data_IF_835715908702
#
_entry.id   IF_835715908702
#
_cell.length_a   1.000
_cell.length_b   1.000
_cell.length_c   1.000
_cell.angle_alpha   90.00
_cell.angle_beta   90.00
_cell.angle_gamma   90.00
#
_symmetry.space_group_name_H-M   'P 1'
#
loop_
_entity.id
_entity.type
_entity.pdbx_description
1 polymer ?
#
# COMPACT_ATOMS: atom_id res chain seq x y z
N UNK A 1 -7.61 20.38 -1.88
CA UNK A 1 -7.70 18.87 -2.13
C UNK A 1 -6.30 19.70 -3.14
N UNK A 2 -5.23 19.15 -3.07
CA UNK A 2 -4.10 19.40 -3.80
C UNK A 2 -4.37 18.16 -4.67
N UNK A 3 -4.84 18.31 -6.07
CA UNK A 3 -4.75 17.43 -7.30
C UNK A 3 -3.36 17.56 -8.18
N UNK A 4 -2.60 16.68 -8.10
CA UNK A 4 -1.36 17.11 -8.62
C UNK A 4 -1.69 16.73 -10.02
N UNK A 5 -1.09 17.10 -11.19
CA UNK A 5 -1.34 16.98 -12.75
C UNK A 5 0.02 16.42 -12.85
N UNK A 6 0.30 14.68 -13.60
CA UNK A 6 1.47 14.57 -14.10
C UNK A 6 2.41 15.07 -15.40
N UNK A 7 3.72 15.41 -14.77
CA UNK A 7 4.58 16.38 -15.53
C UNK A 7 4.33 15.12 -16.97
N UNK A 8 4.69 15.48 -18.21
CA UNK A 8 5.66 14.74 -19.51
C UNK A 8 6.47 13.80 -19.09
N UNK A 9 7.23 14.01 -18.43
CA UNK A 9 8.52 13.02 -17.78
C UNK A 9 8.16 11.96 -17.04
N UNK A 10 6.71 12.28 -16.48
CA UNK A 10 5.76 11.33 -15.18
C UNK A 10 4.74 9.86 -15.63
N UNK A 11 4.67 10.79 -17.03
CA UNK A 11 3.94 10.04 -18.09
C UNK A 11 4.98 9.36 -18.97
N UNK A 12 6.17 9.70 -19.04
CA UNK A 12 7.41 8.94 -19.87
C UNK A 12 7.26 7.46 -19.26
N UNK A 13 7.53 7.80 -17.80
CA UNK A 13 8.23 6.88 -17.12
C UNK A 13 7.26 5.75 -16.65
N UNK A 14 6.28 6.28 -16.75
CA UNK A 14 4.36 5.58 -16.25
C UNK A 14 5.16 4.41 -17.32
N UNK A 15 4.66 4.90 -18.58
CA UNK A 15 4.36 4.19 -19.51
C UNK A 15 5.51 3.27 -20.28
N UNK A 16 6.53 3.65 -19.19
CA UNK A 16 7.72 2.77 -19.75
C UNK A 16 7.81 1.71 -18.88
N UNK A 17 7.00 2.02 -17.49
CA UNK A 17 6.90 0.78 -16.38
C UNK A 17 6.33 -0.10 -16.66
N UNK A 18 5.10 -0.03 -17.46
CA UNK A 18 3.72 -0.48 -18.13
C UNK A 18 4.36 -1.39 -19.20
N UNK A 19 4.76 -0.86 -20.02
CA UNK A 19 5.56 -1.90 -20.97
C UNK A 19 6.45 -2.16 -20.58
N UNK A 20 7.47 -2.58 -19.27
CA UNK A 20 8.18 -3.67 -18.82
C UNK A 20 7.05 -4.35 -18.25
N UNK A 21 6.19 -4.15 -17.55
CA UNK A 21 5.41 -5.19 -16.87
C UNK A 21 4.12 -6.02 -17.99
N UNK A 22 3.85 -5.61 -19.06
CA UNK A 22 3.27 -6.04 -19.73
C UNK A 22 4.35 -7.10 -20.44
N UNK A 23 5.42 -7.10 -20.57
CA UNK A 23 6.51 -7.92 -21.61
C UNK A 23 6.70 -9.01 -20.43
N UNK A 24 6.75 -9.24 -19.19
CA UNK A 24 6.61 -9.80 -17.88
C UNK A 24 5.47 -10.70 -17.69
N UNK A 25 4.71 -10.02 -18.21
CA UNK A 25 3.17 -10.81 -17.72
C UNK A 25 2.03 -10.19 -16.44
N UNK A 26 2.98 -9.23 -16.05
CA UNK A 26 2.73 -8.70 -14.71
C UNK A 26 1.38 -8.50 -14.43
N UNK A 27 0.58 -7.96 -13.30
CA UNK A 27 -0.40 -7.06 -13.40
C UNK A 27 -0.55 -5.63 -12.66
N UNK A 28 0.12 -4.49 -13.88
CA UNK A 28 0.58 -3.30 -13.29
C UNK A 28 -0.53 -2.31 -14.13
N UNK A 29 -0.84 -1.90 -13.59
CA UNK A 29 -2.28 -0.50 -14.63
C UNK A 29 -1.20 0.80 -14.32
N UNK A 30 -2.05 1.57 -15.27
CA UNK A 30 -1.73 2.75 -15.53
C UNK A 30 -1.85 3.63 -14.34
N UNK A 31 -2.92 3.66 -13.44
CA UNK A 31 -2.69 4.20 -12.24
C UNK A 31 -1.78 4.24 -11.43
N UNK A 32 -1.48 2.91 -11.22
CA UNK A 32 -0.02 2.70 -9.82
C UNK A 32 1.15 3.02 -10.77
N UNK A 33 1.54 2.38 -12.04
CA UNK A 33 2.89 3.00 -13.05
C UNK A 33 2.70 4.83 -12.54
N UNK A 34 1.76 5.67 -12.64
CA UNK A 34 1.35 6.97 -12.88
C UNK A 34 1.65 7.37 -11.31
N UNK A 35 1.78 6.80 -10.24
CA UNK A 35 2.05 6.96 -8.78
C UNK A 35 3.41 6.29 -8.46
N UNK A 36 3.84 5.64 -9.24
CA UNK A 36 5.40 5.12 -8.85
C UNK A 36 6.09 6.09 -9.58
N UNK A 37 5.91 6.63 -11.22
CA UNK A 37 6.54 7.37 -11.56
C UNK A 37 6.49 8.81 -10.60
N UNK A 38 5.09 9.05 -9.88
CA UNK A 38 5.26 10.94 -9.39
C UNK A 38 6.54 10.30 -8.06
N UNK A 39 6.34 9.20 -7.61
CA UNK A 39 7.04 8.71 -6.74
C UNK A 39 8.38 8.63 -7.04
N UNK A 40 9.51 8.50 -7.74
CA UNK A 40 10.49 8.41 -8.66
C UNK A 40 11.18 9.52 -9.21
N UNK A 41 10.12 10.37 -9.51
CA UNK A 41 10.37 11.52 -10.03
C UNK A 41 10.30 12.83 -9.18
N UNK A 42 9.28 12.89 -8.16
CA UNK A 42 9.64 13.81 -7.25
C UNK A 42 9.84 13.35 -5.93
N UNK A 43 10.88 12.73 -5.98
CA UNK A 43 11.62 11.85 -4.84
C UNK A 43 10.91 12.34 -3.92
N UNK A 44 9.15 11.59 -3.92
CA UNK A 44 8.27 11.69 -2.77
C UNK A 44 8.95 10.62 -1.48
N UNK A 45 8.67 10.42 -0.24
CA UNK A 45 9.12 9.91 0.73
C UNK A 45 8.79 8.36 0.48
N UNK A 46 7.56 8.63 0.01
CA UNK A 46 6.39 6.96 0.45
C UNK A 46 5.30 7.07 -0.55
N UNK A 47 5.11 5.85 -1.23
CA UNK A 47 3.21 5.87 -1.53
C UNK A 47 3.25 4.66 -0.96
N UNK A 48 1.60 4.94 -0.18
CA UNK A 48 0.98 4.14 0.31
C UNK A 48 -0.39 3.48 -0.54
N UNK A 49 -0.55 1.95 -0.62
CA UNK A 49 -1.27 1.68 -1.80
C UNK A 49 -1.93 0.17 -1.34
N UNK A 50 -2.88 -0.07 -1.62
CA UNK A 50 -3.73 -0.90 -1.67
C UNK A 50 -4.06 -2.20 -2.93
N UNK A 51 -3.08 -2.07 -3.65
CA UNK A 51 -2.93 -2.65 -4.82
C UNK A 51 -1.75 -3.49 -4.43
N UNK A 52 -1.80 -4.90 -4.16
CA UNK A 52 -1.16 -5.77 -3.45
C UNK A 52 -0.22 -6.40 -5.10
N UNK A 53 -0.90 -6.47 -6.59
CA UNK A 53 -0.44 -7.14 -6.87
C UNK A 53 0.48 -5.90 -7.76
N UNK A 54 0.22 -4.73 -7.65
CA UNK A 54 1.24 -3.93 -8.20
C UNK A 54 2.62 -4.15 -7.14
N UNK A 55 2.55 -3.84 -5.73
CA UNK A 55 3.77 -3.97 -5.07
C UNK A 55 4.33 -5.40 -5.47
N UNK A 56 3.75 -6.02 -5.93
CA UNK A 56 4.73 -7.63 -5.92
C UNK A 56 5.02 -7.59 -7.76
N UNK A 57 4.33 -6.58 -8.49
CA UNK A 57 5.14 -6.09 -10.18
C UNK A 57 6.31 -5.92 -9.53
N UNK A 58 6.40 -4.62 -8.77
CA UNK A 58 7.67 -3.94 -8.28
C UNK A 58 8.95 -4.42 -7.78
N UNK A 59 8.41 -5.35 -7.40
CA UNK A 59 9.63 -6.27 -6.83
C UNK A 59 10.05 -7.48 -7.94
N UNK A 60 9.31 -8.22 -8.80
CA UNK A 60 8.89 -8.52 -10.04
C UNK A 60 10.09 -8.04 -11.01
N UNK A 61 9.62 -6.64 -11.15
CA UNK A 61 10.21 -5.82 -12.29
C UNK A 61 11.76 -5.27 -11.55
N UNK A 62 12.04 -5.60 -10.68
CA UNK A 62 13.30 -5.59 -9.79
C UNK A 62 13.61 -3.91 -9.98
N UNK A 63 12.39 -3.17 -9.68
CA UNK A 63 12.74 -1.97 -9.54
C UNK A 63 13.23 -1.07 -8.33
N UNK A 64 14.87 -1.51 -7.99
CA UNK A 64 15.28 -1.22 -6.97
C UNK A 64 14.95 0.83 -6.52
N UNK A 65 15.09 1.28 -7.38
CA UNK A 65 14.48 2.76 -6.68
C UNK A 65 13.20 2.65 -6.02
N UNK A 66 12.22 2.14 -6.02
CA UNK A 66 11.44 1.86 -4.78
C UNK A 66 11.55 1.30 -3.77
N UNK A 67 12.60 0.52 -3.64
CA UNK A 67 13.06 -0.17 -2.38
C UNK A 67 12.76 0.37 -1.03
N UNK A 68 12.09 0.01 -0.26
CA UNK A 68 11.95 0.72 1.26
C UNK A 68 10.84 2.10 1.08
N UNK A 69 10.53 2.36 -0.28
CA UNK A 69 9.57 3.61 -0.35
C UNK A 69 8.29 3.48 -0.72
N UNK A 70 7.66 2.43 -0.43
CA UNK A 70 5.93 1.86 -0.78
C UNK A 70 5.83 1.45 0.64
N UNK A 71 4.39 1.45 1.12
CA UNK A 71 3.92 0.82 1.94
C UNK A 71 2.21 0.47 1.55
N UNK A 72 2.15 -0.70 2.15
CA UNK A 72 0.60 -1.02 1.90
C UNK A 72 -0.19 -0.63 3.02
N UNK A 73 -1.65 -0.61 2.71
CA UNK A 73 -2.55 -0.15 3.16
C UNK A 73 -2.70 -0.83 4.84
N UNK A 74 -2.34 -2.39 4.67
CA UNK A 74 -2.27 -2.62 6.03
C UNK A 74 -1.76 -1.91 7.47
N UNK A 75 -0.49 -1.52 6.45
CA UNK A 75 0.94 -1.41 7.42
C UNK A 75 0.69 -0.06 7.91
N UNK A 76 -0.47 0.83 7.14
CA UNK A 76 -1.57 2.03 6.99
C UNK A 76 -2.08 1.87 8.41
N UNK A 77 -3.08 1.15 8.26
CA UNK A 77 -3.88 0.48 9.32
C UNK A 77 -3.33 -0.10 10.88
N UNK A 78 -2.38 -0.84 10.56
CA UNK A 78 -1.08 -1.06 12.05
C UNK A 78 -0.80 0.05 12.48
N UNK A 79 -0.23 1.04 12.02
CA UNK A 79 0.28 2.11 12.26
C UNK A 79 -0.75 2.97 12.71
N UNK A 80 -1.91 3.08 12.77
CA UNK A 80 -3.15 4.05 13.21
C UNK A 80 -3.36 3.36 14.08
N UNK A 81 -3.71 1.72 14.71
CA UNK A 81 -4.32 1.23 15.65
C UNK A 81 -3.19 1.88 16.75
N UNK A 82 -1.83 1.61 16.45
CA UNK A 82 -0.78 1.94 17.76
C UNK A 82 -0.80 2.99 18.37
N UNK A 83 -1.71 4.41 17.61
CA UNK A 83 -1.64 5.25 17.55
C UNK A 83 -3.41 6.03 18.21
N UNK A 84 -4.40 4.78 17.70
CA UNK A 84 -5.76 5.32 17.62
C UNK A 84 -6.44 4.20 18.74
N UNK A 85 -7.80 4.58 19.24
CA UNK A 85 -8.49 3.72 19.78
C UNK A 85 -9.13 2.97 18.82
N UNK A 86 -9.49 1.74 18.77
CA UNK A 86 -9.96 0.09 18.02
C UNK A 86 -11.49 1.30 17.43
N UNK A 87 -12.12 1.42 18.31
CA UNK A 87 -14.02 1.22 17.99
C UNK A 87 -14.17 2.93 16.76
N UNK A 88 -13.22 3.51 17.01
CA UNK A 88 -13.38 5.25 15.87
C UNK A 88 -13.07 4.36 14.71
N UNK A 89 -11.82 3.80 14.69
CA UNK A 89 -10.85 3.68 13.37
C UNK A 89 -12.24 2.50 12.55
N UNK A 90 -12.70 1.29 13.58
CA UNK A 90 -13.56 -0.15 13.28
C UNK A 90 -14.55 0.59 12.54
N UNK A 91 -15.09 1.28 13.21
CA UNK A 91 -16.56 2.57 13.16
C UNK A 91 -16.55 2.79 11.80
N UNK A 92 -15.60 3.47 10.99
CA UNK A 92 -15.22 4.29 10.24
C UNK A 92 -14.82 3.10 8.98
N UNK A 93 -14.21 2.26 9.23
CA UNK A 93 -13.84 0.90 8.04
C UNK A 93 -15.21 0.61 7.77
N UNK A 94 -15.63 -0.20 8.72
CA UNK A 94 -16.65 -0.67 9.01
C UNK A 94 -18.24 -0.34 8.49
N UNK A 95 -18.20 1.09 8.11
CA UNK A 95 -18.88 1.59 7.06
C UNK A 95 -19.00 1.90 5.39
N UNK A 96 -17.41 1.50 5.31
CA UNK A 96 -17.11 1.84 3.87
C UNK A 96 -16.60 0.02 3.62
N UNK A 97 -17.44 -1.08 4.11
CA UNK A 97 -17.19 -2.15 3.93
C UNK A 97 -16.57 -3.00 2.14
N UNK A 98 -17.25 -1.89 1.24
CA UNK A 98 -16.29 -1.97 -0.12
C UNK A 98 -14.94 -1.62 -0.89
N UNK A 99 -14.88 -0.64 0.42
CA UNK A 99 -13.31 -0.34 -0.04
C UNK A 99 -12.17 -1.09 0.00
N UNK A 100 -12.08 -1.96 0.78
CA UNK A 100 -11.56 -3.31 1.15
C UNK A 100 -11.63 -4.29 1.37
N UNK A 101 -11.56 -5.45 0.68
CA UNK A 101 -12.03 -6.62 1.48
C UNK A 101 -11.07 -7.20 2.73
N UNK A 102 -9.66 -7.22 2.13
CA UNK A 102 -8.89 -7.17 3.30
C UNK A 102 -8.93 -6.79 4.25
N UNK A 103 -9.05 -5.51 4.38
CA UNK A 103 -9.26 -4.41 5.83
C UNK A 103 -10.18 -4.69 6.25
N UNK A 104 -11.69 -4.99 5.77
CA UNK A 104 -12.92 -5.08 6.01
C UNK A 104 -12.62 -6.61 7.08
N UNK A 105 -12.16 -7.59 6.31
CA UNK A 105 -12.00 -8.93 6.89
C UNK A 105 -11.35 -8.49 8.34
N UNK A 106 -9.71 -7.80 8.33
CA UNK A 106 -8.90 -7.55 9.74
C UNK A 106 -9.87 -7.11 10.63
N UNK A 107 -10.79 -6.08 10.35
CA UNK A 107 -11.29 -5.41 11.48
C UNK A 107 -12.52 -6.24 11.91
N UNK A 108 -13.26 -7.41 10.78
CA UNK A 108 -13.90 -8.06 11.52
C UNK A 108 -15.61 -7.03 11.62
N UNK A 109 -15.54 -6.93 9.94
CA UNK A 109 -16.99 -5.86 10.16
C UNK A 109 -18.09 -6.79 10.47
N UNK A 110 -18.40 -8.09 10.23
CA UNK A 110 -19.07 -8.86 9.77
C UNK A 110 -19.72 -9.17 11.49
N UNK A 111 -19.33 -8.81 12.54
CA UNK A 111 -19.24 -9.63 13.69
C UNK A 111 -19.92 -7.97 14.54
N UNK A 112 -20.39 -8.59 15.77
CA UNK A 112 -20.88 -7.23 16.41
C UNK A 112 -19.70 -6.74 17.60
N UNK A 113 -18.53 -7.30 18.06
CA UNK A 113 -17.40 -7.14 18.71
C UNK A 113 -16.00 -8.13 18.30
N UNK A 114 -14.66 -7.25 18.38
CA UNK A 114 -13.62 -8.21 18.26
C UNK A 114 -12.58 -7.68 18.59
N UNK A 115 -11.68 -8.12 19.17
CA UNK A 115 -10.66 -7.74 20.31
C UNK A 115 -9.64 -7.34 19.70
N UNK A 116 -8.70 -6.38 19.74
CA UNK A 116 -7.65 -5.18 19.20
C UNK A 116 -6.20 -6.68 18.74
N UNK A 117 -6.25 -7.54 19.39
CA UNK A 117 -4.94 -8.70 19.55
C UNK A 117 -5.85 -9.23 18.17
N UNK A 118 -6.99 -9.97 17.75
CA UNK A 118 -7.26 -10.59 16.98
C UNK A 118 -7.13 -9.44 15.39
N UNK A 119 -7.33 -8.31 15.60
CA UNK A 119 -7.12 -7.26 14.23
C UNK A 119 -5.80 -7.12 14.22
N UNK A 120 -4.81 -6.99 15.16
CA UNK A 120 -3.85 -6.86 14.78
C UNK A 120 -2.62 -8.11 14.14
N UNK A 121 -3.16 -8.98 14.90
CA UNK A 121 -2.91 -10.48 14.15
C UNK A 121 -3.41 -10.95 12.97
N UNK A 122 -4.62 -10.44 12.34
CA UNK A 122 -4.94 -10.37 10.88
C UNK A 122 -4.19 -9.27 10.44
N UNK A 123 -3.83 -8.28 10.52
CA UNK A 123 -3.16 -7.35 9.73
C UNK A 123 -1.50 -7.35 9.43
N UNK A 124 -0.69 -8.11 10.65
CA UNK A 124 0.44 -8.42 10.64
C UNK A 124 0.67 -9.78 9.53
N UNK A 125 -0.68 -10.86 9.85
CA UNK A 125 -0.59 -11.83 8.91
C UNK A 125 -0.48 -11.00 7.55
N UNK A 126 -1.47 -10.59 6.78
CA UNK A 126 -1.30 -9.72 5.55
C UNK A 126 -0.03 -9.42 5.28
N UNK A 127 0.64 -8.47 6.09
CA UNK A 127 1.61 -7.64 5.78
C UNK A 127 2.94 -8.92 5.83
N UNK A 128 2.86 -9.63 6.56
CA UNK A 128 4.01 -11.25 6.97
C UNK A 128 3.89 -11.47 5.18
N UNK A 129 2.48 -11.96 4.81
CA UNK A 129 2.54 -12.80 3.38
C UNK A 129 3.01 -11.87 2.34
N UNK A 130 2.62 -10.27 2.36
CA UNK A 130 3.17 -9.70 1.10
C UNK A 130 4.59 -9.51 1.36
N UNK A 131 5.40 -9.23 2.73
CA UNK A 131 6.82 -9.10 2.23
C UNK A 131 7.58 -10.77 2.02
N UNK A 132 6.74 -11.52 1.88
CA UNK A 132 7.38 -13.16 0.99
C UNK A 132 7.94 -12.91 -0.10
N UNK A 133 6.90 -12.05 -0.54
CA UNK A 133 6.03 -12.01 -2.36
C UNK A 133 7.40 -10.54 -2.69
N UNK A 134 6.86 -9.64 -2.09
CA UNK A 134 7.20 -7.87 -2.53
C UNK A 134 9.21 -8.06 -1.98
N UNK A 135 9.67 -8.58 -1.13
CA UNK A 135 10.78 -8.75 -0.59
C UNK A 135 11.26 -7.11 -0.25
N UNK A 136 12.15 -5.86 -0.41
CA UNK A 136 12.61 -5.12 -0.15
C UNK A 136 11.75 -3.97 -0.85
N UNK A 137 10.12 -4.18 -1.03
CA UNK A 137 10.04 -2.84 -1.56
C UNK A 137 9.33 -2.33 -0.42
N UNK A 138 8.62 -2.82 0.49
CA UNK A 138 7.84 -2.34 1.46
C UNK A 138 8.91 -1.78 2.28
N UNK A 139 8.70 -0.49 2.75
CA UNK A 139 9.34 0.29 4.38
C UNK A 139 9.21 -0.46 5.08
N UNK A 140 10.20 -0.43 6.26
CA UNK A 140 9.81 -1.02 7.51
C UNK A 140 8.94 -0.34 8.28
N UNK A 141 8.37 -0.97 9.31
CA UNK A 141 6.85 -0.63 10.34
C UNK A 141 7.92 0.18 10.97
N UNK A 142 8.68 0.35 11.34
CA UNK A 142 9.38 1.66 12.52
C UNK A 142 9.97 2.57 11.56
N UNK A 143 10.14 2.43 10.52
CA UNK A 143 10.25 3.65 9.14
C UNK A 143 8.97 4.30 8.60
N UNK A 144 8.04 3.92 8.62
CA UNK A 144 6.49 4.58 8.67
C UNK A 144 6.30 5.75 9.02
N UNK A 145 6.25 5.74 10.49
CA UNK A 145 6.28 6.65 11.18
C UNK A 145 6.61 7.93 10.85
N UNK A 146 7.71 8.40 11.21
CA UNK A 146 8.46 9.28 10.85
C UNK A 146 8.01 10.22 9.44
N UNK A 147 7.56 9.34 8.58
CA UNK A 147 6.87 9.32 6.96
C UNK A 147 5.84 10.31 7.31
N UNK A 148 4.45 9.20 8.05
CA UNK A 148 3.38 9.57 7.92
C UNK A 148 2.76 11.27 9.26
N UNK A 149 3.79 11.22 10.37
CA UNK A 149 3.87 11.68 11.07
C UNK A 149 4.07 13.79 10.59
#
# INVERSE_FOLDING_TARGET
MNTIDPSPAEIGLATELEERAVSMGLEFDTGESQLVAVLLLREAPLLVTGDKRAIAALNAMHLTSAERRIACLEQLFAMLLAKHPLEPLRRGICAEREADKAITACFACSVAMTAIDDVVAGLASYIRHLRLTTGAILVEDADLLPVVS
#
